data_IF_712497601178
#
_entry.id   IF_712497601178
#
_cell.length_a   1.000
_cell.length_b   1.000
_cell.length_c   1.000
_cell.angle_alpha   90.00
_cell.angle_beta   90.00
_cell.angle_gamma   90.00
#
_symmetry.space_group_name_H-M   'P 1'
#
loop_
_entity.id
_entity.type
_entity.pdbx_description
1 polymer ?
#
# COMPACT_ATOMS: atom_id res chain seq x y z
N UNK A 1 -3.19 30.83 14.99
CA UNK A 1 -2.25 31.68 14.67
C UNK A 1 -3.24 32.73 13.80
N UNK A 2 -2.78 34.15 13.76
CA UNK A 2 -3.53 35.72 13.28
C UNK A 2 -3.47 35.10 11.45
N UNK A 3 -4.32 35.08 10.99
CA UNK A 3 -4.38 35.05 9.01
C UNK A 3 -3.86 36.26 8.41
N UNK A 4 -2.53 35.92 8.12
CA UNK A 4 -2.12 37.54 7.40
C UNK A 4 -1.90 37.30 5.92
N UNK A 5 -2.90 36.62 5.60
CA UNK A 5 -2.74 36.26 3.64
C UNK A 5 -3.29 37.69 3.16
N UNK A 6 -4.03 38.21 3.90
CA UNK A 6 -4.18 40.29 3.53
C UNK A 6 -3.25 41.30 3.44
N UNK A 7 -2.35 41.13 4.41
CA UNK A 7 -1.22 41.48 4.31
C UNK A 7 0.10 41.19 3.60
N UNK A 8 -0.26 40.00 3.02
CA UNK A 8 1.04 39.23 2.02
C UNK A 8 -0.04 39.79 0.81
N UNK A 9 -0.79 40.33 0.52
CA UNK A 9 -1.84 40.24 -1.04
C UNK A 9 -1.18 41.70 -0.81
N UNK A 10 -1.90 42.75 -0.03
CA UNK A 10 -1.02 43.98 -0.06
C UNK A 10 0.10 44.45 -0.55
N UNK A 11 1.38 43.34 0.17
CA UNK A 11 2.46 43.59 -0.24
C UNK A 11 2.98 43.45 -1.49
N UNK A 12 2.34 42.20 -1.88
CA UNK A 12 2.48 41.87 -3.39
C UNK A 12 2.14 42.61 -3.98
N UNK A 13 0.76 43.59 -4.18
CA UNK A 13 0.30 44.20 -4.89
C UNK A 13 1.35 45.81 -4.85
N UNK A 14 1.95 46.17 -3.51
CA UNK A 14 2.85 47.64 -3.92
C UNK A 14 3.69 47.08 -4.38
N UNK A 15 4.54 45.97 -4.24
CA UNK A 15 5.56 45.54 -4.77
C UNK A 15 5.14 45.38 -6.73
N UNK A 16 4.32 45.15 -7.01
CA UNK A 16 3.60 45.24 -8.16
C UNK A 16 3.72 46.68 -8.88
N UNK A 17 2.99 47.32 -8.09
CA UNK A 17 2.81 48.92 -8.39
C UNK A 17 4.01 49.63 -8.58
N UNK A 18 5.18 49.21 -7.57
CA UNK A 18 6.66 49.82 -7.97
C UNK A 18 7.37 49.27 -8.62
N UNK A 19 6.96 47.95 -9.42
CA UNK A 19 7.58 47.27 -10.81
C UNK A 19 7.30 48.16 -11.94
N UNK A 20 6.30 49.05 -12.26
CA UNK A 20 5.12 49.86 -13.05
C UNK A 20 5.89 51.12 -13.09
N UNK A 21 6.37 50.92 -12.33
CA UNK A 21 6.87 53.02 -12.22
C UNK A 21 8.10 53.15 -13.12
N UNK A 22 8.04 53.74 -14.50
CA UNK A 22 9.20 54.12 -15.05
C UNK A 22 10.59 55.10 -14.34
N UNK A 23 11.30 53.96 -14.57
CA UNK A 23 12.83 54.53 -14.88
C UNK A 23 13.46 53.42 -15.48
N UNK A 24 13.85 54.85 -16.63
CA UNK A 24 15.11 54.45 -17.55
C UNK A 24 16.32 54.20 -17.10
N UNK A 25 16.97 53.00 -17.99
CA UNK A 25 18.67 53.22 -18.02
C UNK A 25 19.38 52.46 -17.47
N UNK A 26 19.81 51.33 -17.86
CA UNK A 26 21.22 51.04 -17.50
C UNK A 26 20.74 49.86 -16.63
N UNK A 27 20.90 48.38 -17.32
CA UNK A 27 21.52 47.33 -17.14
C UNK A 27 21.44 46.01 -18.22
N UNK A 28 22.21 45.87 -18.42
CA UNK A 28 22.41 44.81 -19.61
C UNK A 28 22.59 43.54 -19.08
N UNK A 29 21.40 42.59 -19.40
CA UNK A 29 21.29 41.44 -19.03
C UNK A 29 19.99 40.81 -18.45
N UNK A 30 19.22 40.34 -19.72
CA UNK A 30 18.31 39.26 -19.86
C UNK A 30 17.69 39.22 -20.35
N UNK A 31 18.09 39.02 -21.95
CA UNK A 31 17.05 38.82 -23.31
C UNK A 31 17.22 37.02 -23.05
N UNK A 32 16.21 36.48 -23.30
CA UNK A 32 15.60 35.59 -23.75
C UNK A 32 15.64 34.25 -22.66
N UNK A 33 14.51 33.79 -22.35
CA UNK A 33 13.52 32.85 -22.63
C UNK A 33 12.11 32.70 -22.27
N UNK A 34 11.30 33.37 -22.82
CA UNK A 34 9.80 32.80 -22.75
C UNK A 34 10.20 31.32 -23.86
N UNK A 35 9.97 30.48 -22.74
CA UNK A 35 10.05 29.00 -22.88
C UNK A 35 8.75 28.50 -21.41
N UNK A 36 7.62 28.08 -22.40
CA UNK A 36 6.43 27.72 -21.06
C UNK A 36 7.09 27.01 -20.16
N UNK A 37 6.38 27.90 -19.19
CA UNK A 37 6.24 27.62 -17.69
C UNK A 37 5.50 26.22 -16.97
N UNK A 38 5.85 25.44 -18.50
CA UNK A 38 5.34 23.78 -17.91
C UNK A 38 6.54 23.24 -17.40
N UNK A 39 6.75 23.59 -15.81
CA UNK A 39 7.75 22.79 -15.40
C UNK A 39 8.03 21.66 -15.49
N UNK A 40 8.65 21.20 -16.48
CA UNK A 40 9.12 19.51 -16.81
C UNK A 40 8.93 18.56 -15.35
N UNK A 41 8.56 18.29 -15.06
CA UNK A 41 8.71 17.43 -13.86
C UNK A 41 9.52 16.56 -13.94
N UNK A 42 10.55 16.17 -12.53
CA UNK A 42 11.65 15.77 -13.03
C UNK A 42 11.31 14.15 -13.97
N UNK A 43 12.27 13.77 -14.27
CA UNK A 43 12.16 12.60 -14.61
C UNK A 43 11.91 11.28 -12.85
N UNK A 44 12.69 11.65 -12.28
CA UNK A 44 12.07 11.37 -10.81
C UNK A 44 10.68 11.35 -10.69
N UNK A 45 10.45 12.62 -10.73
CA UNK A 45 8.68 12.49 -10.12
C UNK A 45 7.71 12.28 -10.97
N UNK A 46 7.98 12.07 -12.82
CA UNK A 46 6.64 10.94 -13.56
C UNK A 46 7.18 9.92 -13.04
N UNK A 47 8.41 9.46 -12.86
CA UNK A 47 8.11 7.70 -12.44
C UNK A 47 7.38 7.37 -10.93
N UNK A 48 7.53 8.56 -10.27
CA UNK A 48 6.94 8.12 -8.79
C UNK A 48 5.81 8.38 -9.08
N UNK A 49 5.25 9.14 -9.47
CA UNK A 49 3.79 9.43 -10.18
C UNK A 49 3.19 8.52 -10.86
N UNK A 50 3.90 7.49 -11.83
CA UNK A 50 3.37 6.31 -11.97
C UNK A 50 3.41 5.49 -11.50
N UNK A 51 4.48 5.30 -10.71
CA UNK A 51 4.49 4.19 -9.63
C UNK A 51 3.60 4.32 -8.43
N UNK A 52 3.02 5.40 -7.72
CA UNK A 52 1.82 5.72 -7.10
C UNK A 52 0.99 5.67 -7.93
N UNK A 53 0.63 5.75 -9.03
CA UNK A 53 -0.81 5.01 -9.47
C UNK A 53 -0.66 3.66 -9.72
N UNK A 54 0.03 2.99 -10.25
CA UNK A 54 0.23 1.64 -10.05
C UNK A 54 0.04 0.82 -8.85
N UNK A 55 0.72 1.15 -7.91
CA UNK A 55 0.23 0.77 -6.43
C UNK A 55 -1.00 0.82 -5.70
N UNK A 56 -1.70 2.43 -6.56
CA UNK A 56 -2.99 2.11 -5.91
C UNK A 56 -4.17 1.42 -7.28
N UNK A 57 -3.96 1.25 -8.37
CA UNK A 57 -4.23 0.44 -9.12
C UNK A 57 -4.37 -1.12 -8.29
N UNK A 58 -3.39 -1.62 -7.76
CA UNK A 58 -3.27 -3.12 -7.54
C UNK A 58 -3.56 -3.18 -5.94
N UNK A 59 -3.44 -2.09 -4.84
CA UNK A 59 -4.00 -1.81 -4.22
C UNK A 59 -5.65 -2.20 -4.37
N UNK A 60 -6.62 -1.95 -5.13
CA UNK A 60 -7.93 -1.75 -5.63
C UNK A 60 -7.97 -3.47 -6.03
N UNK A 61 -7.05 -3.89 -7.10
CA UNK A 61 -7.03 -5.53 -7.17
C UNK A 61 -7.18 -6.45 -5.57
N UNK A 62 -6.60 -5.65 -4.96
CA UNK A 62 -6.24 -6.40 -3.61
C UNK A 62 -7.12 -6.84 -2.82
N UNK A 63 -7.94 -5.73 -2.89
CA UNK A 63 -9.03 -5.32 -2.11
C UNK A 63 -10.06 -6.28 -2.88
N UNK A 64 -10.61 -6.17 -4.32
CA UNK A 64 -11.35 -6.84 -4.85
C UNK A 64 -11.11 -8.73 -4.77
N UNK A 65 -9.80 -9.08 -4.36
CA UNK A 65 -9.48 -10.14 -4.19
C UNK A 65 -9.97 -10.49 -2.78
N UNK A 66 -9.86 -9.88 -1.60
CA UNK A 66 -9.65 -9.62 -0.39
C UNK A 66 -11.72 -10.18 -0.28
N UNK A 67 -12.21 -9.93 -1.11
CA UNK A 67 -13.89 -9.28 -1.19
C UNK A 67 -13.98 -10.95 -1.31
N UNK A 68 -13.54 -11.80 -2.61
CA UNK A 68 -14.08 -12.83 -3.31
C UNK A 68 -13.67 -13.94 -2.43
N UNK A 69 -11.89 -13.62 -2.33
CA UNK A 69 -11.81 -14.86 -1.08
C UNK A 69 -12.63 -15.22 0.34
N UNK A 70 -13.37 -13.74 0.58
CA UNK A 70 -14.19 -14.14 1.76
C UNK A 70 -15.71 -14.30 1.62
N UNK A 71 -16.06 -14.16 0.19
CA UNK A 71 -17.44 -14.20 -0.50
C UNK A 71 -17.06 -15.73 -0.94
N UNK A 72 -16.24 -16.63 -0.77
CA UNK A 72 -15.85 -17.78 -0.87
C UNK A 72 -17.14 -19.05 -0.87
N UNK A 73 -18.38 -18.43 -1.14
CA UNK A 73 -19.67 -19.74 -0.91
C UNK A 73 -19.60 -20.70 -2.15
N UNK A 74 -18.70 -21.50 -1.78
CA UNK A 74 -19.22 -22.25 -2.88
C UNK A 74 -19.06 -22.40 -4.55
N UNK A 75 -19.46 -21.58 -5.63
CA UNK A 75 -19.69 -21.56 -6.76
C UNK A 75 -18.13 -21.55 -7.34
N UNK A 76 -18.57 -22.41 -7.95
CA UNK A 76 -17.08 -22.85 -9.23
C UNK A 76 -16.25 -21.48 -9.91
N UNK A 77 -17.13 -20.56 -10.39
CA UNK A 77 -17.03 -19.13 -11.21
C UNK A 77 -16.01 -18.08 -10.52
N UNK A 78 -16.02 -18.19 -9.14
CA UNK A 78 -15.08 -17.23 -8.32
C UNK A 78 -13.67 -18.10 -7.84
N UNK A 79 -13.56 -19.19 -8.43
CA UNK A 79 -12.39 -19.85 -8.65
C UNK A 79 -11.49 -19.03 -9.56
N UNK A 80 -11.97 -19.39 -10.55
CA UNK A 80 -11.58 -19.08 -12.03
C UNK A 80 -10.57 -17.14 -12.02
N UNK A 81 -11.81 -16.29 -11.70
CA UNK A 81 -11.83 -15.11 -11.15
C UNK A 81 -10.82 -14.85 -9.74
N UNK A 82 -10.75 -15.45 -9.16
CA UNK A 82 -9.42 -15.60 -7.77
C UNK A 82 -8.52 -15.71 -8.76
N UNK A 83 -8.21 -16.76 -9.28
CA UNK A 83 -6.98 -17.31 -9.72
C UNK A 83 -6.33 -16.29 -10.90
N UNK A 84 -7.29 -15.96 -11.89
CA UNK A 84 -6.53 -14.67 -12.44
C UNK A 84 -6.26 -13.55 -12.25
N UNK A 85 -7.34 -13.35 -10.89
CA UNK A 85 -6.73 -11.68 -9.98
C UNK A 85 -5.46 -12.01 -9.35
N UNK A 86 -5.10 -13.31 -9.07
CA UNK A 86 -3.56 -13.62 -8.09
C UNK A 86 -2.55 -13.68 -9.24
N UNK A 87 -3.05 -14.03 -9.97
CA UNK A 87 -1.55 -14.10 -11.34
C UNK A 87 -1.23 -12.31 -11.27
N UNK A 88 -2.64 -11.71 -11.49
CA UNK A 88 -2.77 -10.32 -12.15
C UNK A 88 -1.66 -9.49 -10.73
N UNK A 89 -2.48 -9.83 -9.88
CA UNK A 89 -1.22 -9.16 -8.69
C UNK A 89 -0.09 -9.49 -8.29
N UNK A 90 0.71 -10.99 -8.67
CA UNK A 90 1.85 -11.21 -8.96
C UNK A 90 2.33 -10.52 -9.95
N UNK A 91 2.48 -10.20 -10.89
CA UNK A 91 2.84 -9.74 -12.03
C UNK A 91 2.91 -8.40 -11.79
N UNK A 92 2.07 -7.56 -11.07
CA UNK A 92 1.84 -6.00 -10.78
C UNK A 92 2.35 -6.06 -9.49
N UNK A 93 2.83 -6.53 -8.39
CA UNK A 93 3.88 -6.18 -7.19
C UNK A 93 5.54 -6.90 -7.92
N UNK A 94 5.41 -7.78 -8.99
CA UNK A 94 7.22 -8.01 -9.50
C UNK A 94 7.47 -7.04 -10.49
N UNK A 95 6.21 -5.83 -11.26
CA UNK A 95 6.39 -5.01 -11.81
C UNK A 95 6.68 -3.93 -10.71
N UNK A 96 5.93 -3.98 -10.01
CA UNK A 96 6.20 -2.36 -9.24
C UNK A 96 7.66 -2.47 -8.35
N UNK A 97 8.07 -3.55 -7.90
CA UNK A 97 9.16 -3.70 -7.38
C UNK A 97 10.64 -3.32 -8.47
N UNK A 98 10.59 -3.79 -9.39
CA UNK A 98 10.93 -3.32 -10.31
C UNK A 98 11.19 -2.09 -10.45
N UNK A 99 9.96 -1.43 -11.06
CA UNK A 99 9.84 0.16 -11.02
C UNK A 99 10.27 0.83 -10.24
N UNK A 100 10.25 0.46 -8.61
CA UNK A 100 11.29 1.07 -7.44
C UNK A 100 12.65 0.98 -7.55
N UNK A 101 12.89 -0.32 -7.84
CA UNK A 101 14.55 -0.48 -8.27
C UNK A 101 14.94 0.66 -8.92
N UNK A 102 14.26 1.21 -10.08
CA UNK A 102 14.84 1.95 -11.04
C UNK A 102 14.80 3.13 -10.61
N UNK A 103 13.50 3.77 -10.03
CA UNK A 103 13.18 5.05 -9.11
C UNK A 103 14.45 5.42 -8.22
N UNK A 104 14.64 3.98 -7.74
CA UNK A 104 16.07 4.01 -6.77
C UNK A 104 17.37 4.63 -7.64
N UNK A 105 17.74 4.19 -8.46
CA UNK A 105 18.88 4.62 -9.13
C UNK A 105 19.01 5.65 -10.16
N UNK A 106 17.63 6.09 -10.49
CA UNK A 106 17.47 7.21 -10.75
C UNK A 106 17.82 8.48 -10.13
N UNK A 107 17.20 7.80 -9.10
CA UNK A 107 17.86 9.22 -7.40
C UNK A 107 19.23 9.54 -7.14
N UNK A 108 19.90 7.90 -7.27
CA UNK A 108 21.51 8.14 -6.95
C UNK A 108 22.33 8.23 -8.33
N UNK A 109 21.88 8.62 -9.17
CA UNK A 109 22.29 8.62 -10.72
C UNK A 109 22.04 10.64 -10.80
N UNK A 110 20.98 10.86 -10.42
CA UNK A 110 20.82 12.60 -10.05
C UNK A 110 20.93 12.66 -8.66
N UNK A 111 22.43 13.10 -8.45
CA UNK A 111 23.17 13.97 -7.14
C UNK A 111 22.61 15.32 -7.42
N UNK A 112 21.18 15.62 -7.10
CA UNK A 112 20.80 17.17 -6.99
C UNK A 112 21.60 17.83 -5.96
N UNK A 113 22.28 19.24 -6.65
CA UNK A 113 22.93 19.83 -5.68
C UNK A 113 21.73 20.78 -4.57
N UNK A 114 20.45 20.64 -4.90
CA UNK A 114 19.82 20.98 -3.77
C UNK A 114 19.44 19.79 -2.81
N UNK A 115 19.74 19.80 -1.45
CA UNK A 115 19.83 19.16 -0.12
C UNK A 115 18.15 19.00 0.02
N UNK A 116 17.57 19.72 -0.40
CA UNK A 116 16.13 19.94 -0.21
C UNK A 116 15.21 18.96 -1.40
N UNK A 117 15.64 18.51 -2.02
CA UNK A 117 15.12 18.07 -3.02
C UNK A 117 15.64 16.91 -3.49
N UNK A 118 16.72 16.34 -2.84
CA UNK A 118 17.45 14.48 -2.59
C UNK A 118 16.39 14.30 -1.30
N UNK A 119 16.09 15.19 -0.53
CA UNK A 119 15.21 14.55 0.58
C UNK A 119 13.87 14.55 0.32
N UNK A 120 12.85 15.43 -0.33
CA UNK A 120 12.09 15.06 -0.90
C UNK A 120 11.86 13.94 -1.97
N UNK A 121 12.71 13.53 -2.96
CA UNK A 121 13.00 12.48 -3.40
C UNK A 121 13.12 11.30 -2.74
N UNK A 122 13.72 11.04 -1.43
CA UNK A 122 13.68 10.14 -0.38
C UNK A 122 12.42 9.43 0.07
N UNK A 123 12.17 10.78 0.77
CA UNK A 123 10.33 10.77 1.00
C UNK A 123 9.23 10.15 0.80
N UNK A 124 9.65 10.01 -0.70
CA UNK A 124 8.54 10.11 -1.84
C UNK A 124 8.81 8.49 -2.21
N UNK A 125 9.80 8.15 -2.06
CA UNK A 125 10.47 6.68 -2.17
C UNK A 125 10.40 5.71 -0.59
N UNK A 126 10.33 6.25 0.23
CA UNK A 126 9.87 5.65 1.61
C UNK A 126 8.52 5.68 1.45
N UNK A 127 7.97 6.21 1.22
CA UNK A 127 6.10 6.02 1.17
C UNK A 127 5.94 5.41 0.14
N UNK A 128 6.40 5.05 -1.07
CA UNK A 128 6.15 3.74 -2.15
C UNK A 128 6.59 3.07 -1.57
N UNK A 129 7.69 3.01 -0.92
CA UNK A 129 8.07 1.81 -0.43
C UNK A 129 7.36 0.80 0.76
N UNK A 130 7.28 2.08 1.67
CA UNK A 130 5.49 1.15 2.81
C UNK A 130 4.50 0.80 2.14
N UNK A 131 4.22 1.51 1.24
CA UNK A 131 2.49 1.31 0.46
C UNK A 131 2.58 0.20 -0.30
N UNK A 132 4.10 -0.17 -1.58
CA UNK A 132 4.31 -1.16 -1.47
C UNK A 132 4.34 -2.29 -0.86
N UNK A 133 5.06 -2.53 0.74
CA UNK A 133 5.31 -3.28 1.39
C UNK A 133 3.70 -4.12 2.13
N UNK A 134 2.81 -2.68 1.90
CA UNK A 134 1.63 -3.15 2.85
C UNK A 134 0.80 -3.82 1.76
N UNK A 135 0.76 -3.41 0.82
CA UNK A 135 -0.20 -4.38 -0.37
C UNK A 135 0.60 -5.45 -0.66
N UNK A 136 2.14 -5.68 -0.34
CA UNK A 136 2.15 -7.44 -0.87
C UNK A 136 2.28 -8.19 0.60
N UNK A 137 1.92 -7.00 1.65
CA UNK A 137 1.36 -8.14 3.01
C UNK A 137 0.41 -8.43 2.82
N UNK A 138 -0.78 -7.67 2.29
CA UNK A 138 -2.21 -8.01 2.46
C UNK A 138 -2.45 -9.22 1.36
N UNK A 139 -1.49 -9.10 0.44
CA UNK A 139 -1.89 -9.86 -0.90
C UNK A 139 -1.41 -11.32 -0.11
N UNK A 140 -0.30 -11.67 0.76
CA UNK A 140 0.67 -12.71 1.47
C UNK A 140 -0.66 -13.80 1.95
N UNK A 141 -1.34 -12.44 3.25
CA UNK A 141 -2.36 -12.79 3.83
C UNK A 141 -3.75 -13.68 3.48
N UNK A 142 -3.97 -13.00 2.46
CA UNK A 142 -5.20 -13.62 1.54
C UNK A 142 -4.71 -14.87 0.48
N UNK A 143 -3.78 -14.79 0.33
CA UNK A 143 -3.07 -16.47 -0.42
C UNK A 143 -2.91 -17.42 0.81
N UNK A 144 -2.96 -17.06 2.09
CA UNK A 144 -2.46 -17.75 3.42
C UNK A 144 -4.25 -18.57 3.39
N UNK A 145 -4.74 -16.94 3.95
CA UNK A 145 -6.41 -17.46 3.78
C UNK A 145 -6.92 -18.35 3.05
N UNK A 146 -6.57 -18.20 1.62
CA UNK A 146 -7.22 -19.22 0.57
C UNK A 146 -6.87 -20.73 0.71
N UNK A 147 -5.16 -20.91 1.17
CA UNK A 147 -4.45 -22.28 1.60
C UNK A 147 -5.63 -22.43 2.66
N UNK A 148 -6.01 -22.28 3.95
CA UNK A 148 -6.46 -22.53 5.21
C UNK A 148 -7.89 -23.02 4.76
N UNK A 149 -8.52 -22.26 3.42
CA UNK A 149 -10.34 -22.27 3.18
C UNK A 149 -10.20 -23.92 2.45
N UNK A 150 -8.97 -23.77 1.36
CA UNK A 150 -8.67 -25.22 0.49
C UNK A 150 -8.40 -26.33 1.32
N UNK A 151 -8.05 -26.08 2.45
CA UNK A 151 -7.27 -27.63 3.17
C UNK A 151 -8.56 -27.88 4.24
N UNK A 152 -9.33 -27.00 4.83
CA UNK A 152 -10.28 -27.79 5.75
C UNK A 152 -11.42 -28.46 4.49
N UNK A 153 -11.82 -27.50 3.00
CA UNK A 153 -12.91 -28.48 2.79
C UNK A 153 -12.28 -29.63 2.28
N UNK A 154 -11.03 -29.93 2.11
CA UNK A 154 -10.25 -31.38 1.90
C UNK A 154 -10.78 -31.86 3.24
N UNK A 155 -10.76 -31.54 4.26
CA UNK A 155 -11.00 -32.12 5.68
C UNK A 155 -12.87 -33.00 5.28
N UNK A 156 -13.29 -31.83 4.50
CA UNK A 156 -14.92 -32.17 5.55
C UNK A 156 -15.70 -33.10 3.68
N UNK A 157 -14.67 -33.51 2.67
CA UNK A 157 -14.72 -33.96 1.68
C UNK A 157 -14.09 -35.44 2.05
N UNK A 158 -12.90 -35.68 2.88
CA UNK A 158 -12.29 -36.77 2.91
C UNK A 158 -13.36 -37.55 3.90
N UNK A 159 -14.44 -37.64 4.46
CA UNK A 159 -15.26 -38.58 4.86
C UNK A 159 -16.26 -39.34 4.56
N UNK A 160 -15.54 -40.14 3.66
CA UNK A 160 -16.35 -41.34 3.30
C UNK A 160 -17.07 -42.53 4.13
N UNK A 161 -18.22 -42.06 4.75
CA UNK A 161 -18.89 -42.81 5.99
C UNK A 161 -20.53 -42.21 5.29
N UNK A 162 -20.94 -43.48 4.11
CA UNK A 162 -22.57 -42.92 3.98
C UNK A 162 -22.96 -43.27 5.73
N UNK A 163 -23.41 -42.86 6.57
CA UNK A 163 -23.97 -43.16 8.03
C UNK A 163 -25.52 -44.05 7.29
N UNK A 164 -25.73 -45.11 7.07
CA UNK A 164 -26.87 -45.64 6.56
C UNK A 164 -27.62 -45.26 7.79
N UNK A 165 -28.55 -44.62 7.92
CA UNK A 165 -29.60 -44.23 8.37
C UNK A 165 -30.52 -45.80 8.35
N UNK A 166 -30.13 -46.81 9.06
CA UNK A 166 -31.18 -48.04 9.09
C UNK A 166 -32.72 -47.66 9.45
N UNK A 167 -33.19 -46.99 8.51
CA UNK A 167 -34.56 -46.62 8.86
C UNK A 167 -35.46 -48.13 9.82
N UNK A 168 -35.29 -47.50 11.08
CA UNK A 168 -36.04 -48.72 12.12
C UNK A 168 -36.91 -48.43 11.64
N UNK A 169 -38.07 -49.19 11.23
CA UNK A 169 -39.62 -49.01 10.87
C UNK A 169 -39.99 -49.76 12.49
N UNK A 170 -40.54 -48.56 13.08
CA UNK A 170 -41.33 -48.44 13.88
C UNK A 170 -42.45 -48.96 14.16
N UNK A 171 -42.63 -50.32 13.91
CA UNK A 171 -44.62 -51.15 13.62
C UNK A 171 -44.95 -50.06 15.65
N UNK A 172 -46.14 -49.88 14.55
CA UNK A 172 -46.85 -49.43 15.76
C UNK A 172 -48.19 -50.99 16.29
N UNK A 173 -47.91 -51.04 17.32
CA UNK A 173 -49.39 -52.14 17.89
C UNK A 173 -49.21 -52.12 19.10
N UNK A 174 -50.26 -52.70 19.68
CA UNK A 174 -50.67 -52.70 20.78
C UNK A 174 -50.91 -53.42 21.99
N UNK A 175 -50.89 -53.67 22.78
CA UNK A 175 -51.60 -54.39 23.96
C UNK A 175 -51.23 -55.26 25.19
N UNK A 176 -50.74 -55.32 26.40
CA UNK A 176 -51.42 -56.03 27.87
C UNK A 176 -50.54 -57.44 27.36
N UNK A 177 -49.50 -57.51 28.96
CA UNK A 177 -49.84 -58.46 29.89
C UNK A 177 -49.78 -59.79 30.03
N UNK A 178 -49.09 -60.13 30.27
CA UNK A 178 -49.14 -61.58 31.28
C UNK A 178 -48.40 -62.77 30.94
N UNK A 179 -46.84 -63.03 31.09
CA UNK A 179 -47.03 -64.79 32.12
C UNK A 179 -46.63 -65.86 31.77
N UNK A 180 -45.96 -66.21 32.05
CA UNK A 180 -45.46 -68.02 31.57
C UNK A 180 -44.40 -68.55 31.30
N UNK A 181 -43.54 -69.16 31.40
CA UNK A 181 -42.76 -70.84 31.88
C UNK A 181 -42.28 -70.85 30.02
N UNK A 182 -40.57 -71.16 30.30
CA UNK A 182 -40.27 -72.64 29.69
C UNK A 182 -40.00 -73.14 28.83
N UNK A 183 -38.96 -72.99 27.75
CA UNK A 183 -38.53 -74.63 27.37
C UNK A 183 -37.44 -74.79 26.94
N UNK A 184 -36.35 -75.17 27.04
CA UNK A 184 -34.79 -75.52 26.54
C UNK A 184 -35.40 -76.35 25.20
N UNK A 185 -34.79 -75.60 23.67
CA UNK A 185 -34.49 -76.11 22.52
C UNK A 185 -32.52 -76.04 22.07
N UNK A 186 -32.43 -77.19 21.89
CA UNK A 186 -31.24 -76.78 21.27
C UNK A 186 -31.81 -75.90 19.66
N UNK A 187 -31.25 -75.06 18.83
CA UNK A 187 -31.27 -74.84 17.84
C UNK A 187 -29.93 -74.61 17.46
N UNK A 188 -29.48 -75.34 16.26
CA UNK A 188 -28.22 -75.26 14.78
C UNK A 188 -27.92 -74.84 13.79
N UNK A 189 -27.52 -73.82 13.51
CA UNK A 189 -27.28 -73.08 12.41
C UNK A 189 -26.54 -72.15 12.16
N UNK A 190 -25.53 -71.90 11.08
CA UNK A 190 -24.28 -71.53 10.79
C UNK A 190 -23.86 -69.58 10.78
N UNK A 191 -22.71 -69.48 10.99
CA UNK A 191 -21.89 -68.01 10.68
C UNK A 191 -22.32 -67.41 8.93
N UNK A 192 -23.35 -66.45 8.84
CA UNK A 192 -24.07 -65.88 7.93
C UNK A 192 -22.56 -64.77 7.91
N UNK A 193 -21.44 -64.85 7.44
CA UNK A 193 -20.72 -64.24 6.42
C UNK A 193 -21.71 -63.50 5.14
N UNK A 194 -22.47 -62.95 5.80
CA UNK A 194 -23.24 -61.79 4.69
C UNK A 194 -22.17 -61.07 4.37
N UNK A 195 -21.24 -60.73 2.99
CA UNK A 195 -20.93 -60.26 1.98
C UNK A 195 -21.76 -59.70 1.66
N UNK A 196 -22.22 -58.40 1.36
CA UNK A 196 -23.26 -58.01 0.64
C UNK A 196 -22.63 -58.23 -0.89
N UNK A 197 -23.30 -58.35 -2.07
CA UNK A 197 -22.23 -58.34 -3.26
C UNK A 197 -23.14 -57.33 -3.55
N UNK A 198 -22.08 -56.59 -3.97
CA UNK A 198 -22.00 -55.42 -4.62
C UNK A 198 -22.35 -55.35 -6.06
N UNK A 199 -23.20 -54.82 -6.81
CA UNK A 199 -23.42 -54.74 -7.65
C UNK A 199 -22.71 -54.75 -8.78
N UNK A 200 -21.77 -55.17 -9.97
CA UNK A 200 -20.45 -54.87 -10.75
C UNK A 200 -21.03 -53.57 -11.48
N UNK A 201 -22.27 -52.99 -11.66
CA UNK A 201 -23.29 -51.93 -12.22
C UNK A 201 -22.27 -50.25 -10.83
N UNK A 202 -22.79 -50.84 -9.21
CA UNK A 202 -22.55 -49.79 -8.49
C UNK A 202 -20.94 -49.88 -8.47
N UNK A 203 -20.07 -50.69 -8.64
CA UNK A 203 -18.65 -50.96 -8.59
C UNK A 203 -18.06 -49.86 -9.78
N UNK A 204 -18.44 -49.77 -11.32
CA UNK A 204 -18.48 -48.36 -12.29
C UNK A 204 -18.46 -47.27 -12.01
N UNK A 205 -19.20 -47.11 -11.00
CA UNK A 205 -20.10 -45.43 -10.63
C UNK A 205 -19.24 -45.14 -9.48
N UNK A 206 -18.59 -46.12 -8.77
CA UNK A 206 -17.47 -45.59 -7.61
C UNK A 206 -16.58 -45.19 -8.25
N UNK A 207 -15.67 -45.82 -9.55
CA UNK A 207 -14.27 -45.80 -10.07
C UNK A 207 -14.74 -44.28 -10.92
N UNK A 208 -15.96 -44.04 -11.33
CA UNK A 208 -15.86 -42.36 -12.21
C UNK A 208 -15.82 -40.91 -11.19
N UNK A 209 -16.46 -41.85 -10.00
CA UNK A 209 -16.59 -40.48 -8.90
C UNK A 209 -14.80 -40.61 -8.77
N UNK A 210 -14.28 -41.41 -8.06
CA UNK A 210 -12.91 -41.52 -7.61
C UNK A 210 -11.68 -40.75 -9.14
N UNK A 211 -11.51 -41.26 -10.23
CA UNK A 211 -11.51 -40.14 -11.18
C UNK A 211 -11.57 -39.01 -11.33
N UNK A 212 -12.66 -37.94 -10.92
CA UNK A 212 -13.37 -36.78 -11.28
C UNK A 212 -12.68 -36.90 -9.74
N UNK A 213 -12.46 -37.56 -8.53
CA UNK A 213 -12.03 -36.53 -7.27
C UNK A 213 -10.02 -36.60 -7.33
N UNK A 214 -9.74 -37.09 -7.76
CA UNK A 214 -8.53 -37.34 -8.53
C UNK A 214 -8.01 -36.06 -9.29
N UNK A 215 -8.76 -35.78 -10.52
CA UNK A 215 -8.40 -34.53 -11.15
C UNK A 215 -8.63 -33.35 -10.24
N UNK A 216 -9.59 -33.31 -9.85
CA UNK A 216 -9.74 -32.05 -8.70
C UNK A 216 -8.91 -32.16 -7.61
N UNK A 217 -8.32 -32.95 -7.01
CA UNK A 217 -7.25 -33.17 -5.70
C UNK A 217 -5.45 -32.17 -6.93
N UNK A 218 -5.28 -32.87 -7.95
CA UNK A 218 -4.26 -32.51 -8.77
C UNK A 218 -4.34 -30.91 -9.00
N UNK A 219 -5.61 -31.04 -9.64
CA UNK A 219 -6.06 -29.36 -9.72
C UNK A 219 -5.46 -28.38 -9.14
N UNK A 220 -5.71 -29.03 -8.02
CA UNK A 220 -5.81 -28.00 -6.20
C UNK A 220 -4.17 -28.24 -6.08
N UNK A 221 -3.75 -29.17 -6.03
CA UNK A 221 -1.98 -29.33 -5.83
C UNK A 221 -1.47 -28.34 -6.14
N UNK A 222 -1.83 -28.59 -8.07
CA UNK A 222 -1.01 -27.46 -8.29
C UNK A 222 -1.13 -26.20 -8.16
N UNK A 223 -2.16 -25.72 -8.20
CA UNK A 223 -2.39 -24.17 -7.38
C UNK A 223 -2.32 -24.18 -6.44
N UNK A 224 -2.07 -24.38 -5.33
CA UNK A 224 -1.10 -24.75 -3.62
C UNK A 224 0.06 -24.04 -4.11
N UNK A 225 1.02 -25.44 -4.92
CA UNK A 225 2.50 -25.06 -5.72
C UNK A 225 2.60 -23.63 -5.74
N UNK A 226 1.48 -23.27 -7.23
CA UNK A 226 2.06 -22.08 -7.48
C UNK A 226 1.66 -21.21 -6.68
N UNK A 227 0.75 -21.01 -5.08
CA UNK A 227 0.62 -20.37 -4.51
C UNK A 227 1.91 -19.88 -3.51
N UNK A 228 2.54 -21.55 -3.59
CA UNK A 228 3.43 -21.48 -2.60
C UNK A 228 4.95 -20.88 -2.97
N UNK A 229 4.71 -21.30 -4.25
CA UNK A 229 6.02 -19.95 -4.87
C UNK A 229 5.60 -18.91 -5.09
N UNK A 230 4.56 -18.19 -5.54
CA UNK A 230 4.04 -16.89 -5.02
C UNK A 230 4.53 -16.16 -3.62
N UNK A 231 4.46 -16.90 -2.58
CA UNK A 231 4.65 -16.44 -1.19
C UNK A 231 6.26 -16.37 -1.20
N UNK A 232 7.06 -17.08 -1.58
CA UNK A 232 8.16 -17.40 -1.51
C UNK A 232 9.30 -16.54 -2.24
N UNK A 233 8.71 -16.09 -3.46
CA UNK A 233 8.77 -15.00 -3.98
C UNK A 233 8.72 -13.41 -3.73
N UNK A 234 7.10 -13.37 -3.10
CA UNK A 234 7.21 -12.20 -2.13
C UNK A 234 8.00 -12.18 -0.89
N UNK A 235 8.54 -13.08 -0.76
CA UNK A 235 9.55 -13.52 1.17
C UNK A 235 10.75 -12.59 0.30
N UNK A 236 11.62 -12.90 -1.02
CA UNK A 236 12.47 -12.57 -1.80
C UNK A 236 12.03 -10.78 -1.36
N UNK A 237 11.01 -10.45 -2.22
CA UNK A 237 10.47 -8.86 -2.11
C UNK A 237 10.64 -8.10 -0.71
N UNK A 238 9.97 -8.85 0.04
CA UNK A 238 9.45 -8.60 1.64
C UNK A 238 11.49 -8.61 2.19
N UNK A 239 12.23 -9.53 1.96
CA UNK A 239 13.65 -9.21 2.49
C UNK A 239 14.21 -8.02 2.21
N UNK A 240 13.77 -7.69 0.67
CA UNK A 240 14.76 -6.65 0.18
C UNK A 240 14.02 -5.51 0.39
N UNK A 241 12.78 -5.30 0.31
CA UNK A 241 12.56 -3.68 1.38
C UNK A 241 12.68 -3.61 2.50
N UNK A 242 13.08 -4.69 3.32
CA UNK A 242 13.28 -4.57 4.67
C UNK A 242 14.79 -3.80 4.78
N UNK A 243 15.47 -4.74 4.40
CA UNK A 243 16.80 -4.19 3.76
C UNK A 243 16.72 -2.55 3.56
N UNK A 244 16.05 -2.26 2.53
CA UNK A 244 15.56 -1.11 2.45
C UNK A 244 15.27 -0.04 3.28
N UNK A 245 14.03 -0.29 4.11
CA UNK A 245 13.30 0.35 5.11
C UNK A 245 15.02 0.59 6.37
N UNK A 246 15.23 -0.11 6.46
CA UNK A 246 16.14 -0.27 7.13
C UNK A 246 17.28 0.45 7.40
N UNK A 247 17.99 1.09 5.95
CA UNK A 247 18.91 1.49 5.72
C UNK A 247 18.15 2.94 5.26
N UNK A 248 16.86 3.09 5.43
CA UNK A 248 16.61 4.49 5.74
C UNK A 248 16.01 5.09 6.92
N UNK A 249 15.70 4.25 7.86
CA UNK A 249 15.85 4.25 8.96
C UNK A 249 16.54 5.61 9.99
N UNK A 250 17.66 5.45 9.67
CA UNK A 250 18.84 6.30 9.52
C UNK A 250 19.10 7.34 8.56
N UNK A 251 18.00 7.51 7.66
CA UNK A 251 17.83 8.82 6.86
C UNK A 251 17.11 9.69 7.55
N UNK A 252 15.83 9.09 8.21
CA UNK A 252 14.89 9.45 8.82
C UNK A 252 15.53 10.40 10.20
N UNK A 253 16.39 9.97 10.52
CA UNK A 253 17.55 10.56 11.74
C UNK A 253 17.82 11.25 11.69
N UNK A 254 18.33 12.09 10.21
CA UNK A 254 18.49 12.98 9.70
C UNK A 254 17.57 13.87 8.85
N UNK A 255 16.37 13.64 9.00
CA UNK A 255 14.99 14.81 9.11
C UNK A 255 15.11 15.57 9.99
N UNK A 256 15.38 15.03 11.37
CA UNK A 256 15.18 15.39 12.61
C UNK A 256 16.11 16.58 12.42
N UNK A 257 17.57 16.32 12.60
CA UNK A 257 18.24 17.09 12.12
C UNK A 257 18.70 18.58 11.50
N UNK A 258 17.75 17.84 10.23
CA UNK A 258 17.68 18.68 9.16
C UNK A 258 16.46 20.12 9.76
N UNK A 259 15.71 19.63 10.12
CA UNK A 259 14.17 20.66 10.62
C UNK A 259 15.14 21.19 12.17
N UNK A 260 15.96 20.98 12.26
CA UNK A 260 16.75 22.22 13.55
C UNK A 260 17.60 22.96 12.45
N UNK A 261 18.84 22.39 11.71
CA UNK A 261 19.10 23.53 10.43
C UNK A 261 18.19 24.33 9.99
N UNK A 262 16.83 23.90 9.99
CA UNK A 262 16.17 25.04 8.95
C UNK A 262 15.75 26.13 10.21
N UNK A 263 15.31 25.74 11.11
CA UNK A 263 15.00 26.66 12.19
C UNK A 263 16.30 27.70 13.06
N UNK A 264 17.53 26.86 12.67
CA UNK A 264 18.89 27.66 12.93
C UNK A 264 19.56 28.90 12.11
N UNK A 265 18.79 28.74 10.56
CA UNK A 265 18.74 29.36 9.71
C UNK A 265 17.57 30.22 9.28
N UNK A 266 15.85 29.74 10.01
CA UNK A 266 15.51 30.89 9.83
C UNK A 266 15.40 32.17 11.47
N UNK A 267 16.05 31.50 12.43
CA UNK A 267 16.44 32.42 13.42
C UNK A 267 17.46 33.01 12.99
N UNK A 268 18.45 33.03 12.11
CA UNK A 268 19.57 33.22 11.68
C UNK A 268 18.99 34.87 10.92
N UNK A 269 18.19 34.09 9.73
CA UNK A 269 17.23 35.60 8.84
C UNK A 269 16.86 36.27 9.28
N UNK A 270 15.77 36.14 11.04
CA UNK A 270 15.53 36.69 11.40
C UNK A 270 16.21 37.72 12.28
N UNK A 271 17.01 37.23 12.74
CA UNK A 271 18.41 38.58 13.32
C UNK A 271 18.65 39.40 12.33
N UNK A 272 18.94 38.71 11.31
CA UNK A 272 19.84 39.90 10.07
C UNK A 272 18.37 40.93 9.42
N UNK A 273 17.63 40.49 9.80
CA UNK A 273 15.81 41.06 9.66
C UNK A 273 15.61 42.38 11.19
N UNK A 274 15.84 42.07 12.17
CA UNK A 274 16.10 42.84 13.00
C UNK A 274 17.51 43.86 13.09
N UNK A 275 18.62 43.48 12.58
CA UNK A 275 19.49 44.06 12.08
C UNK A 275 19.49 45.25 11.13
N UNK A 276 18.65 44.90 9.91
CA UNK A 276 18.69 45.42 9.09
C UNK A 276 17.44 46.67 9.15
N UNK A 277 16.40 46.30 10.16
CA UNK A 277 15.60 47.60 10.85
C UNK A 277 15.86 47.85 11.40
N UNK A 278 17.28 48.13 12.12
CA UNK A 278 17.56 48.69 13.64
C UNK A 278 18.61 49.41 12.47
N UNK A 279 19.09 49.38 11.59
CA UNK A 279 19.98 50.02 10.82
C UNK A 279 19.49 51.04 10.05
N UNK A 280 17.86 50.48 9.01
CA UNK A 280 17.29 51.70 8.80
C UNK A 280 16.61 52.68 9.33
N UNK A 281 16.30 52.79 10.74
CA UNK A 281 15.79 53.42 11.69
C UNK A 281 16.83 54.32 12.38
N UNK A 282 18.53 53.68 12.88
CA UNK A 282 19.37 54.75 12.55
C UNK A 282 19.74 55.57 11.56
N UNK A 283 20.05 55.37 9.89
CA UNK A 283 19.49 56.30 9.25
C UNK A 283 18.96 56.95 9.18
N UNK A 284 17.27 56.88 9.27
CA UNK A 284 15.93 57.92 9.31
C UNK A 284 16.45 58.71 10.72
N UNK A 285 17.09 58.24 11.60
CA UNK A 285 17.24 58.86 12.92
C UNK A 285 18.63 60.03 12.49
N UNK A 286 19.34 59.82 12.12
CA UNK A 286 20.30 60.56 10.95
C UNK A 286 19.97 61.52 9.98
N UNK A 287 19.25 61.13 9.74
CA UNK A 287 18.50 62.13 8.41
C UNK A 287 17.38 63.16 9.12
N UNK A 288 16.68 62.78 10.05
CA UNK A 288 15.85 63.54 10.40
C UNK A 288 16.86 65.07 11.13
N UNK A 289 18.14 64.42 12.00
CA UNK A 289 18.71 65.18 12.74
C UNK A 289 19.18 66.55 11.43
N UNK A 290 20.13 65.63 10.62
CA UNK A 290 20.38 66.67 9.94
C UNK A 290 19.71 67.55 9.13
N UNK A 291 18.23 67.21 9.09
CA UNK A 291 17.85 68.15 8.15
C UNK A 291 17.43 69.07 9.61
N UNK A 292 17.10 69.19 10.76
CA UNK A 292 16.93 70.01 11.65
C UNK A 292 18.21 71.15 12.04
N UNK A 293 19.64 70.67 11.96
CA UNK A 293 20.52 71.14 12.18
C UNK A 293 21.00 72.15 10.72
N UNK A 294 20.52 71.40 9.38
CA UNK A 294 20.66 72.68 8.35
C UNK A 294 19.37 73.60 8.63
N UNK A 295 18.16 73.85 8.91
CA UNK A 295 17.07 74.25 9.26
C UNK A 295 17.90 75.22 10.16
N UNK A 296 18.25 75.11 11.64
CA UNK A 296 18.90 75.74 12.13
C UNK A 296 20.27 76.57 11.67
N UNK A 297 20.69 76.41 11.24
CA UNK A 297 21.72 76.59 10.21
C UNK A 297 21.40 78.23 9.04
N UNK A 298 20.42 77.54 8.36
CA UNK A 298 19.79 78.66 7.42
C UNK A 298 19.21 79.50 8.06
N UNK A 299 18.15 79.57 9.15
CA UNK A 299 18.16 80.25 10.44
C UNK A 299 18.92 81.27 11.10
N UNK A 300 19.94 80.86 11.45
CA UNK A 300 21.38 82.22 11.49
C UNK A 300 21.87 82.74 10.49
N UNK A 301 22.19 82.25 10.00
CA UNK A 301 22.22 82.95 8.52
C UNK A 301 21.53 84.26 8.11
N UNK A 302 20.59 84.22 8.28
CA UNK A 302 19.31 85.19 7.88
C UNK A 302 19.26 86.41 8.42
N UNK A 303 19.91 85.96 10.20
CA UNK A 303 20.28 87.10 10.99
C UNK A 303 21.48 87.98 11.06
#
# INVERSE_FOLDING_TARGET
MKDRTSEFYALAERIKKRGNGKNNNNSPHLNKRNVSATKTRSEFSRLAAQLSRNIAATSEKLEQLTYLTKSNDGFNDNHIKVNTLQQSLKQDITTLNKQLKILQSVKNGNRSNSKQASEHSNNVIISLQSKLADTSLGFKDILEAEVIIQNNASAQSSSPQPRRRVNAHQYQDSSSTTTTNTTLAYDDSPQSLGIPMISQQQQQQQQQILERNDKIIESRTTAMESIESTIAELGGIFQQLATMVAEQRETIQRIDQNTDDIEMNVLGAQSELLKYYQNINAVLQMQAKTTVTTEALVEMNDL
#
